data_IF_483862890581
#
_entry.id   IF_483862890581
#
_cell.length_a   1.000
_cell.length_b   1.000
_cell.length_c   1.000
_cell.angle_alpha   90.00
_cell.angle_beta   90.00
_cell.angle_gamma   90.00
#
_symmetry.space_group_name_H-M   'P 1'
#
loop_
_entity.id
_entity.type
_entity.pdbx_description
1 polymer ?
#
# COMPACT_ATOMS: atom_id res chain seq x y z
N UNK A 1 -20.32 -12.46 -27.32
CA UNK A 1 -20.99 -12.56 -25.71
C UNK A 1 -19.96 -11.22 -25.58
N UNK A 2 -20.40 -10.00 -24.31
CA UNK A 2 -19.44 -9.34 -23.44
C UNK A 2 -19.11 -10.05 -22.58
N UNK A 3 -17.59 -10.24 -22.26
CA UNK A 3 -16.62 -10.14 -20.88
C UNK A 3 -16.80 -9.17 -19.59
N UNK A 4 -16.20 -7.75 -20.56
CA UNK A 4 -15.89 -6.75 -19.91
C UNK A 4 -17.10 -6.40 -19.33
N UNK A 5 -17.23 -5.62 -18.23
CA UNK A 5 -18.15 -4.65 -17.61
C UNK A 5 -17.82 -3.89 -16.83
N UNK A 6 -18.19 -2.47 -16.09
CA UNK A 6 -18.10 -1.66 -15.18
C UNK A 6 -19.73 -1.92 -14.23
N UNK A 7 -19.36 -1.98 -13.18
CA UNK A 7 -20.44 -2.21 -12.30
C UNK A 7 -20.36 -0.80 -11.28
N UNK A 8 -21.69 -0.69 -11.22
CA UNK A 8 -21.68 0.99 -10.42
C UNK A 8 -22.59 0.94 -9.60
N UNK A 9 -22.28 1.21 -8.28
CA UNK A 9 -23.39 1.87 -7.28
C UNK A 9 -24.79 2.48 -7.98
N UNK A 10 -25.79 2.22 -7.81
CA UNK A 10 -27.14 2.75 -8.00
C UNK A 10 -26.83 4.81 -7.93
N UNK A 11 -26.11 5.09 -6.95
CA UNK A 11 -25.90 6.70 -7.10
C UNK A 11 -24.88 7.19 -7.66
N UNK A 12 -23.97 6.25 -8.29
CA UNK A 12 -23.04 6.29 -9.18
C UNK A 12 -23.61 6.59 -10.55
N UNK A 13 -24.38 5.50 -10.58
CA UNK A 13 -25.16 5.36 -11.91
C UNK A 13 -25.88 6.33 -12.42
N UNK A 14 -26.98 7.37 -11.46
CA UNK A 14 -27.81 8.02 -11.91
C UNK A 14 -26.84 9.43 -12.38
N UNK A 15 -25.37 9.27 -12.52
CA UNK A 15 -24.36 10.53 -12.67
C UNK A 15 -23.51 9.71 -14.40
N UNK A 16 -23.93 8.73 -14.67
CA UNK A 16 -23.30 8.68 -15.53
C UNK A 16 -23.68 9.54 -16.68
N UNK A 17 -22.70 9.74 -17.68
CA UNK A 17 -22.66 10.96 -19.19
C UNK A 17 -22.29 9.71 -19.91
N UNK A 18 -21.94 8.89 -19.73
CA UNK A 18 -21.32 8.30 -21.26
C UNK A 18 -20.90 7.00 -20.88
N UNK A 19 -21.25 5.96 -21.88
CA UNK A 19 -20.57 4.52 -21.60
C UNK A 19 -20.03 4.13 -23.11
N UNK A 20 -19.12 3.84 -23.46
CA UNK A 20 -18.79 3.26 -24.96
C UNK A 20 -17.79 2.41 -24.87
N UNK A 21 -17.02 1.83 -26.18
CA UNK A 21 -15.89 1.31 -26.54
C UNK A 21 -14.82 2.17 -26.37
N UNK A 22 -13.84 1.74 -25.74
CA UNK A 22 -12.04 2.17 -26.86
C UNK A 22 -11.47 1.34 -27.11
N UNK A 23 -11.32 1.51 -28.46
CA UNK A 23 -10.56 0.72 -29.21
C UNK A 23 -8.97 1.03 -29.47
N UNK A 24 -8.12 0.31 -29.48
CA UNK A 24 -7.03 1.03 -30.14
C UNK A 24 -5.82 0.75 -28.89
N UNK A 25 -5.65 -0.10 -28.46
CA UNK A 25 -4.77 -0.32 -27.32
C UNK A 25 -3.82 -1.93 -26.96
N UNK A 26 -3.44 -2.19 -28.56
CA UNK A 26 -3.01 -3.10 -29.09
C UNK A 26 -3.25 -4.51 -27.97
N UNK A 27 -4.95 -4.92 -27.64
CA UNK A 27 -5.00 -5.99 -26.92
C UNK A 27 -5.97 -6.75 -27.50
N UNK A 28 -6.64 -7.91 -27.56
CA UNK A 28 -7.23 -8.70 -28.41
C UNK A 28 -8.85 -8.82 -27.53
N UNK A 29 -8.73 -7.64 -25.96
CA UNK A 29 -10.09 -6.70 -25.62
C UNK A 29 -9.95 -5.80 -26.21
N UNK A 30 -11.79 -5.26 -26.08
CA UNK A 30 -11.74 -3.61 -26.40
C UNK A 30 -11.82 -3.37 -24.91
N UNK A 31 -11.80 -1.81 -24.69
CA UNK A 31 -11.66 -1.47 -23.38
C UNK A 31 -13.44 -0.57 -23.38
N UNK A 32 -13.85 -0.70 -22.04
CA UNK A 32 -14.75 0.12 -21.84
C UNK A 32 -13.95 1.88 -21.41
N UNK A 33 -14.72 2.68 -21.71
CA UNK A 33 -14.89 3.77 -21.30
C UNK A 33 -16.27 4.31 -20.61
N UNK A 34 -15.87 5.10 -19.86
CA UNK A 34 -17.06 5.30 -18.85
C UNK A 34 -16.92 6.89 -18.64
N UNK A 35 -17.78 8.13 -18.62
CA UNK A 35 -17.58 8.91 -17.91
C UNK A 35 -18.94 9.38 -16.88
N UNK A 36 -18.63 9.95 -15.82
CA UNK A 36 -19.49 10.29 -14.61
C UNK A 36 -19.63 11.84 -14.49
N UNK A 37 -20.28 12.60 -14.27
CA UNK A 37 -20.57 13.94 -13.53
C UNK A 37 -20.18 13.41 -12.18
N UNK A 38 -19.25 13.85 -11.58
CA UNK A 38 -18.88 13.69 -10.35
C UNK A 38 -17.71 14.92 -10.11
N UNK A 39 -17.75 14.92 -8.64
CA UNK A 39 -16.63 16.22 -8.66
C UNK A 39 -15.04 15.50 -8.01
N UNK A 40 -14.08 15.16 -8.81
CA UNK A 40 -12.86 14.31 -8.18
C UNK A 40 -12.23 15.10 -7.26
N UNK A 41 -12.58 14.38 -6.05
CA UNK A 41 -12.07 14.72 -4.46
C UNK A 41 -10.58 14.63 -4.97
N UNK A 42 -9.47 15.42 -4.65
CA UNK A 42 -8.32 15.10 -5.07
C UNK A 42 -7.74 15.09 -3.78
N UNK A 43 -7.76 14.17 -3.30
CA UNK A 43 -6.36 13.73 -1.88
C UNK A 43 -5.21 13.29 -2.39
N UNK A 44 -4.18 14.42 -1.35
CA UNK A 44 -3.19 13.94 -1.47
C UNK A 44 -2.56 12.29 -1.36
N UNK A 45 -2.19 11.69 -2.28
CA UNK A 45 -1.70 9.83 -2.95
C UNK A 45 -0.50 10.42 -0.87
N UNK A 46 -0.41 9.75 -0.08
CA UNK A 46 0.54 9.99 0.56
C UNK A 46 1.65 9.28 0.29
N UNK A 47 3.28 10.21 0.34
CA UNK A 47 4.30 9.95 -0.66
C UNK A 47 4.66 8.11 -0.21
N UNK A 48 5.05 7.21 -1.12
CA UNK A 48 4.74 5.46 -1.05
C UNK A 48 6.13 5.55 -0.76
N UNK A 49 6.58 4.41 0.29
CA UNK A 49 8.03 4.17 0.11
C UNK A 49 8.50 3.35 -0.72
N UNK A 50 9.74 3.76 -1.81
CA UNK A 50 10.60 3.30 -2.64
C UNK A 50 11.37 2.17 -2.51
N UNK A 51 10.91 0.85 -2.27
CA UNK A 51 11.87 -0.19 -1.70
C UNK A 51 12.56 -0.71 -2.69
N UNK A 52 12.35 -0.43 -4.16
CA UNK A 52 13.11 -1.11 -5.00
C UNK A 52 14.93 0.04 -5.06
N UNK A 53 14.56 0.71 -4.36
CA UNK A 53 15.81 2.37 -4.35
C UNK A 53 16.27 2.48 -2.78
N UNK A 54 15.78 1.40 -1.86
CA UNK A 54 16.19 1.19 -0.34
C UNK A 54 18.08 0.53 -0.40
N UNK A 55 18.84 0.95 0.16
CA UNK A 55 19.67 0.12 0.06
C UNK A 55 20.17 -0.69 1.46
N UNK A 56 19.50 -1.83 0.56
CA UNK A 56 19.07 -3.06 1.26
C UNK A 56 20.88 -3.77 1.88
N UNK A 57 21.65 -3.41 1.98
CA UNK A 57 23.37 -3.71 2.62
C UNK A 57 23.47 -3.14 3.67
N UNK A 58 22.73 -1.92 4.00
CA UNK A 58 23.11 -0.68 5.01
C UNK A 58 21.92 -1.34 5.74
N UNK A 59 20.73 -1.50 5.44
CA UNK A 59 19.50 -1.84 6.43
C UNK A 59 19.48 -2.88 7.55
N UNK A 60 20.32 -3.75 7.42
CA UNK A 60 20.65 -4.68 8.91
C UNK A 60 21.26 -4.09 9.97
N UNK A 61 21.89 -2.81 9.95
CA UNK A 61 22.76 -1.72 10.47
C UNK A 61 21.89 -0.79 11.22
N UNK A 62 20.87 -0.32 10.29
CA UNK A 62 19.88 0.51 10.75
C UNK A 62 19.18 -0.37 12.02
N UNK A 63 18.58 -1.28 11.27
CA UNK A 63 17.39 -2.19 11.92
C UNK A 63 18.15 -2.44 13.48
N UNK A 64 19.86 -2.79 13.43
CA UNK A 64 20.13 -3.42 15.04
C UNK A 64 20.23 -1.93 15.74
N UNK A 65 20.37 -0.99 14.92
CA UNK A 65 20.39 0.40 16.05
C UNK A 65 19.03 0.55 16.54
N UNK A 66 17.64 0.52 15.94
CA UNK A 66 16.39 0.48 16.39
C UNK A 66 16.30 -0.56 17.42
N UNK A 67 16.28 -1.69 17.12
CA UNK A 67 16.38 -3.18 18.14
C UNK A 67 17.20 -2.80 19.49
N UNK A 68 18.76 -1.71 19.31
CA UNK A 68 19.31 -2.25 20.64
C UNK A 68 19.03 -0.67 21.05
N UNK A 69 17.90 0.25 20.82
CA UNK A 69 17.02 1.23 21.59
C UNK A 69 15.46 0.86 22.23
N UNK A 70 15.28 -0.29 21.86
CA UNK A 70 13.64 -0.60 22.06
C UNK A 70 14.05 -2.12 22.80
N UNK A 71 13.93 -2.45 23.85
CA UNK A 71 14.18 -4.05 24.60
C UNK A 71 13.34 -4.61 24.53
N UNK A 72 13.84 -5.81 24.01
CA UNK A 72 12.37 -6.68 23.52
C UNK A 72 12.52 -7.72 24.89
N UNK A 73 10.92 -8.15 25.04
CA UNK A 73 11.02 -8.40 26.45
C UNK A 73 11.80 -10.33 26.19
N UNK A 74 12.35 -10.73 27.22
CA UNK A 74 13.16 -11.87 27.65
C UNK A 74 13.15 -12.98 26.73
N UNK A 75 13.73 -13.95 26.17
CA UNK A 75 13.43 -15.55 26.01
C UNK A 75 13.73 -16.17 27.46
N UNK A 76 12.39 -17.20 28.17
CA UNK A 76 11.55 -17.63 27.09
C UNK A 76 9.87 -17.20 26.82
N UNK A 77 9.88 -16.74 25.97
CA UNK A 77 7.85 -16.17 26.07
C UNK A 77 7.63 -16.89 26.75
N UNK A 78 6.53 -16.70 28.09
CA UNK A 78 6.46 -17.25 28.79
C UNK A 78 4.75 -17.33 28.74
N UNK A 79 4.10 -16.36 28.44
CA UNK A 79 2.70 -16.30 28.10
C UNK A 79 2.20 -15.71 26.38
N UNK A 80 0.72 -15.85 26.31
CA UNK A 80 0.81 -15.31 24.84
C UNK A 80 0.73 -13.52 25.37
N UNK A 81 0.42 -12.78 26.23
CA UNK A 81 0.55 -11.27 26.54
C UNK A 81 2.01 -10.97 26.67
N UNK A 82 3.18 -11.77 26.86
CA UNK A 82 4.34 -11.72 26.34
C UNK A 82 4.53 -11.72 24.68
N UNK A 83 4.11 -12.47 24.28
CA UNK A 83 4.44 -12.69 22.99
C UNK A 83 3.33 -11.44 21.72
N UNK A 84 2.26 -10.99 22.62
CA UNK A 84 1.61 -9.78 21.90
C UNK A 84 3.02 -8.86 22.45
N UNK A 85 3.32 -8.39 23.43
CA UNK A 85 3.77 -7.30 23.88
C UNK A 85 5.42 -7.82 22.75
N UNK A 86 6.39 -9.12 22.96
CA UNK A 86 7.23 -9.14 22.05
C UNK A 86 7.04 -8.74 20.73
N UNK A 87 5.98 -9.14 19.84
CA UNK A 87 5.72 -9.01 18.52
C UNK A 87 4.95 -7.21 18.30
N UNK A 88 4.77 -6.74 19.34
CA UNK A 88 4.54 -5.02 19.06
C UNK A 88 5.71 -4.39 19.17
N UNK A 89 6.65 -4.96 19.62
CA UNK A 89 8.13 -3.92 19.96
C UNK A 89 8.78 -4.14 18.83
N UNK A 90 8.90 -5.81 18.06
CA UNK A 90 9.59 -5.94 16.95
C UNK A 90 9.08 -5.55 15.66
N UNK A 91 7.76 -5.38 15.26
CA UNK A 91 7.08 -4.92 14.41
C UNK A 91 7.10 -3.55 14.44
N UNK A 92 7.10 -2.46 15.58
CA UNK A 92 7.54 -0.91 15.91
C UNK A 92 8.88 -0.91 15.24
N UNK A 93 9.94 -1.78 15.74
CA UNK A 93 11.50 -1.32 15.62
C UNK A 93 11.56 -1.69 14.17
N UNK A 94 10.69 -2.59 13.52
CA UNK A 94 10.97 -2.98 11.83
C UNK A 94 10.72 -1.40 11.01
N UNK A 95 9.38 -1.06 11.64
CA UNK A 95 8.63 -0.25 11.03
C UNK A 95 9.62 1.49 10.83
N UNK A 96 9.97 1.38 12.12
CA UNK A 96 10.92 2.79 12.08
C UNK A 96 11.95 2.79 12.11
N UNK A 97 12.87 1.62 11.40
CA UNK A 97 14.10 1.37 10.37
C UNK A 97 13.46 1.68 9.16
N UNK A 98 12.62 0.93 8.48
CA UNK A 98 11.89 1.17 7.06
C UNK A 98 11.60 2.60 7.08
N UNK A 99 10.93 3.18 7.93
CA UNK A 99 10.65 4.83 7.57
C UNK A 99 11.76 5.76 7.29
N UNK A 100 13.00 5.18 8.02
CA UNK A 100 14.52 5.93 8.53
C UNK A 100 15.15 5.96 6.96
N UNK A 101 15.03 4.57 6.91
CA UNK A 101 16.01 3.57 5.72
C UNK A 101 15.63 3.79 4.43
N UNK A 102 14.01 3.51 4.20
CA UNK A 102 13.55 3.41 2.84
C UNK A 102 13.55 5.02 2.41
N UNK A 103 13.49 5.06 0.80
CA UNK A 103 13.53 6.52 0.43
C UNK A 103 12.09 6.57 0.14
N UNK A 104 11.58 8.22 -0.23
CA UNK A 104 10.08 7.81 -0.63
C UNK A 104 10.51 8.21 -1.65
N UNK A 105 9.25 7.20 -2.65
CA UNK A 105 8.90 7.61 -3.77
C UNK A 105 8.52 9.03 -4.66
N UNK A 106 9.96 9.37 -5.21
CA UNK A 106 10.05 10.78 -5.76
C UNK A 106 8.81 10.90 -6.91
#
# INVERSE_FOLDING_TARGET
TTHDLVFASEGLTDRLVKCSTLPGHGSDHIAIRVTFDVTVIHREIPLRRNFRDADWKEFPACLKAHLARRPLPELPIASRADLDTYTAALAVSLVDALKDHVPLLR
#
